data_IF_884349182111
#
_entry.id   IF_884349182111
#
_cell.length_a   1.000
_cell.length_b   1.000
_cell.length_c   1.000
_cell.angle_alpha   90.00
_cell.angle_beta   90.00
_cell.angle_gamma   90.00
#
_symmetry.space_group_name_H-M   'P 1'
#
loop_
_entity.id
_entity.type
_entity.pdbx_description
1 polymer ?
#
# COMPACT_ATOMS: atom_id res chain seq x y z
N UNK A 1 -7.84 1.30 23.27
CA UNK A 1 -7.76 0.58 21.90
C UNK A 1 -6.90 0.64 20.59
N UNK A 2 -6.67 0.71 19.70
CA UNK A 2 -5.42 0.96 18.81
C UNK A 2 -6.42 2.36 17.72
N UNK A 3 -5.49 3.17 17.34
CA UNK A 3 -6.59 4.46 16.79
C UNK A 3 -5.61 4.51 15.33
N UNK A 4 -6.05 5.01 14.17
CA UNK A 4 -6.00 5.08 12.86
C UNK A 4 -6.47 6.36 12.32
N UNK A 5 -4.99 6.68 11.77
CA UNK A 5 -5.08 8.65 10.81
C UNK A 5 -4.36 8.30 9.79
N UNK A 6 -5.13 8.59 9.02
CA UNK A 6 -4.81 9.36 6.99
C UNK A 6 -3.97 10.14 7.31
N UNK A 7 -2.68 9.72 7.40
CA UNK A 7 -1.38 10.49 7.17
C UNK A 7 -1.96 10.97 5.32
N UNK A 8 -2.08 10.24 4.40
CA UNK A 8 -2.15 10.61 3.02
C UNK A 8 -3.20 9.38 2.06
N UNK A 9 -4.38 10.80 2.04
CA UNK A 9 -5.58 10.26 0.87
C UNK A 9 -5.31 9.23 -0.03
N UNK A 10 -5.79 8.30 0.14
CA UNK A 10 -5.60 7.69 -1.72
C UNK A 10 -6.70 8.02 -2.98
N UNK A 11 -6.11 8.61 -3.89
CA UNK A 11 -6.55 9.03 -4.55
C UNK A 11 -6.81 8.61 -5.96
N UNK A 12 -7.95 7.96 -6.74
CA UNK A 12 -8.16 7.25 -7.42
C UNK A 12 -8.00 8.13 -8.89
N UNK A 13 -7.21 9.07 -9.11
CA UNK A 13 -6.65 10.11 -10.34
C UNK A 13 -5.87 9.09 -11.30
N UNK A 14 -6.35 9.22 -12.87
CA UNK A 14 -5.08 9.44 -13.67
C UNK A 14 -5.46 10.26 -14.61
N UNK A 15 -4.58 10.05 -15.07
CA UNK A 15 -4.37 11.57 -16.61
C UNK A 15 -4.36 10.63 -17.94
N UNK A 16 -3.76 11.73 -19.01
CA UNK A 16 -3.79 11.41 -20.16
C UNK A 16 -1.93 10.85 -20.49
N UNK A 17 -1.44 11.55 -19.34
CA UNK A 17 -0.26 11.49 -19.11
C UNK A 17 0.47 10.11 -18.13
N UNK A 18 -0.58 9.59 -18.13
CA UNK A 18 -0.40 7.76 -16.88
C UNK A 18 -1.15 8.16 -15.92
N UNK A 19 -0.57 6.80 -15.11
CA UNK A 19 -1.66 7.08 -13.43
C UNK A 19 -0.44 7.85 -12.44
N UNK A 20 -1.67 8.15 -11.75
CA UNK A 20 -1.16 8.97 -11.00
C UNK A 20 -0.37 8.54 -9.60
N UNK A 21 -1.22 7.55 -9.30
CA UNK A 21 -0.48 6.85 -7.98
C UNK A 21 -0.36 7.57 -6.93
N UNK A 22 -1.38 7.74 -6.31
CA UNK A 22 -1.70 8.45 -5.28
C UNK A 22 -2.41 7.14 -4.16
N UNK A 23 -1.41 6.67 -3.51
CA UNK A 23 -2.29 5.26 -2.64
C UNK A 23 -2.41 6.26 -1.14
N UNK A 24 -3.22 5.63 -0.38
CA UNK A 24 -3.34 5.78 1.25
C UNK A 24 -1.85 5.30 1.83
N UNK A 25 -1.70 6.09 2.96
CA UNK A 25 -0.96 6.11 3.75
C UNK A 25 -1.55 6.47 4.87
N UNK A 26 -1.68 5.09 6.02
CA UNK A 26 -2.42 5.51 7.54
C UNK A 26 -1.18 5.04 8.43
N UNK A 27 -1.30 5.54 9.61
CA UNK A 27 -0.90 5.55 11.14
C UNK A 27 -1.63 4.61 11.81
N UNK A 28 -1.12 4.04 12.72
CA UNK A 28 -2.09 2.95 13.65
C UNK A 28 -0.98 3.22 14.86
N UNK A 29 -1.56 3.92 15.95
CA UNK A 29 -1.26 3.93 17.17
C UNK A 29 -1.94 2.93 18.82
N UNK A 30 -1.17 2.15 18.75
CA UNK A 30 -1.91 1.27 20.10
C UNK A 30 -0.75 1.21 20.67
N UNK A 31 -1.18 0.58 22.29
CA UNK A 31 -0.05 0.28 23.48
C UNK A 31 0.03 -1.46 22.86
N UNK A 32 1.48 -1.58 23.25
CA UNK A 32 1.89 -3.10 22.48
C UNK A 32 1.77 -4.00 24.67
N UNK A 33 2.20 -4.87 24.78
CA UNK A 33 1.25 -5.95 25.49
C UNK A 33 2.13 -5.37 26.56
N UNK A 34 3.32 -4.38 26.72
CA UNK A 34 3.88 -4.03 28.14
C UNK A 34 3.37 -3.06 28.48
N UNK A 35 2.62 -2.27 27.92
CA UNK A 35 1.89 -0.69 27.23
C UNK A 35 2.73 0.17 26.93
N UNK A 36 3.72 0.13 26.39
CA UNK A 36 4.46 0.84 25.58
C UNK A 36 4.53 1.34 24.43
N UNK A 37 3.92 2.63 23.61
CA UNK A 37 3.43 3.50 22.70
C UNK A 37 3.61 2.23 21.51
N UNK A 38 3.31 2.09 20.51
CA UNK A 38 3.84 1.53 18.82
C UNK A 38 2.89 2.42 18.24
N UNK A 39 3.54 2.45 17.37
CA UNK A 39 3.80 3.25 15.78
C UNK A 39 3.93 2.54 14.47
N UNK A 40 2.58 2.15 13.79
CA UNK A 40 2.28 1.51 12.62
C UNK A 40 2.43 2.24 11.28
N UNK A 41 3.06 2.32 10.48
CA UNK A 41 2.80 3.23 9.49
C UNK A 41 2.38 2.09 7.84
N UNK A 42 1.02 2.36 7.55
CA UNK A 42 0.61 1.35 6.75
C UNK A 42 1.22 1.98 5.18
N UNK A 43 1.59 1.07 4.52
CA UNK A 43 2.32 1.64 2.80
C UNK A 43 3.46 3.22 3.06
N UNK A 44 3.73 3.95 2.35
CA UNK A 44 4.33 4.59 2.65
C UNK A 44 4.59 5.77 1.26
N UNK A 45 3.97 5.34 0.02
CA UNK A 45 3.24 6.15 -1.10
C UNK A 45 4.48 6.22 -1.91
N UNK A 46 4.43 6.71 -3.59
CA UNK A 46 5.65 6.91 -4.42
C UNK A 46 6.12 8.02 -4.06
N UNK A 47 7.50 8.28 -4.55
CA UNK A 47 8.27 9.41 -4.50
C UNK A 47 8.08 10.83 -4.34
N UNK A 48 7.07 10.74 -5.07
CA UNK A 48 6.18 12.11 -5.30
C UNK A 48 5.54 12.76 -4.28
N UNK A 49 5.11 11.85 -3.01
CA UNK A 49 4.35 12.23 -1.88
C UNK A 49 5.72 12.26 -0.94
N UNK A 50 6.45 11.85 -0.90
CA UNK A 50 7.23 12.19 0.14
C UNK A 50 7.64 13.16 1.21
N UNK A 51 7.54 14.19 0.47
CA UNK A 51 7.81 15.69 1.63
C UNK A 51 6.25 15.91 2.22
N UNK A 52 4.85 15.11 1.40
CA UNK A 52 3.61 15.50 2.00
C UNK A 52 3.59 14.23 2.77
N UNK A 53 3.94 13.33 2.86
CA UNK A 53 4.13 12.37 3.93
C UNK A 53 5.13 12.80 5.37
N UNK A 54 5.87 13.28 5.40
CA UNK A 54 6.99 13.59 6.22
C UNK A 54 5.95 14.73 7.03
N UNK A 55 5.43 15.83 6.30
CA UNK A 55 4.77 16.84 6.52
C UNK A 55 3.70 16.66 7.34
N UNK A 56 3.05 15.00 7.22
CA UNK A 56 1.71 15.00 7.74
C UNK A 56 2.66 14.29 9.05
N UNK A 57 3.76 13.18 9.08
CA UNK A 57 3.90 13.08 10.12
C UNK A 57 3.73 14.37 11.18
N UNK A 58 4.67 15.54 10.83
CA UNK A 58 4.79 16.70 11.54
C UNK A 58 4.08 17.37 12.03
N UNK A 59 3.26 17.08 11.27
CA UNK A 59 1.39 17.66 11.76
C UNK A 59 1.15 16.86 12.74
N UNK A 60 1.42 15.87 13.41
CA UNK A 60 0.97 15.02 14.63
C UNK A 60 2.10 15.12 15.67
N UNK A 61 3.47 15.79 14.94
CA UNK A 61 4.74 16.10 16.01
C UNK A 61 5.64 14.80 15.82
N UNK A 62 5.22 14.23 15.23
CA UNK A 62 6.19 12.78 14.34
C UNK A 62 6.99 13.23 13.43
N UNK A 63 8.23 12.15 14.07
CA UNK A 63 9.38 12.41 12.79
C UNK A 63 9.52 10.62 12.73
N UNK A 64 9.60 10.58 11.24
CA UNK A 64 10.00 8.99 10.33
C UNK A 64 11.24 7.85 11.67
N UNK A 65 11.56 8.64 12.24
CA UNK A 65 11.94 7.91 12.97
C UNK A 65 11.13 7.73 14.56
N UNK A 66 10.24 8.09 14.79
CA UNK A 66 9.28 7.53 15.65
C UNK A 66 8.49 6.63 15.44
N UNK A 67 8.46 6.02 14.16
CA UNK A 67 7.45 5.18 13.64
C UNK A 67 8.52 3.30 13.87
N UNK A 68 7.93 2.61 14.78
CA UNK A 68 8.51 1.28 15.41
C UNK A 68 7.93 0.46 13.93
N UNK A 69 7.11 -0.02 13.12
CA UNK A 69 7.07 -0.88 12.43
C UNK A 69 6.55 -0.09 10.49
N UNK A 70 6.92 -1.03 9.50
CA UNK A 70 5.77 -0.07 8.46
C UNK A 70 5.64 -1.56 7.85
N UNK A 71 4.38 -1.64 7.90
CA UNK A 71 3.32 -2.79 6.77
C UNK A 71 3.35 -2.25 5.70
N UNK A 72 3.86 -3.01 4.63
CA UNK A 72 3.83 -2.90 3.54
C UNK A 72 3.07 -4.28 3.04
N UNK A 73 1.59 -3.57 2.30
CA UNK A 73 0.66 -4.46 2.01
C UNK A 73 1.15 -5.43 0.46
N UNK A 74 1.88 -4.64 -0.08
CA UNK A 74 2.32 -5.32 -1.12
C UNK A 74 3.51 -4.46 -1.68
N UNK A 75 4.00 -4.97 -3.03
CA UNK A 75 5.78 -4.24 -3.37
C UNK A 75 5.32 -3.74 -4.67
N UNK A 76 4.17 -3.17 -4.87
CA UNK A 76 3.97 -1.64 -5.91
C UNK A 76 4.92 -0.63 -5.84
N UNK A 77 4.64 -0.09 -7.20
CA UNK A 77 5.91 1.83 -6.58
C UNK A 77 5.09 2.68 -6.28
N UNK A 78 3.79 2.69 -6.23
CA UNK A 78 2.79 3.62 -5.59
C UNK A 78 2.63 3.69 -3.79
N UNK A 79 3.14 2.33 -3.14
CA UNK A 79 2.96 1.56 -1.81
C UNK A 79 4.19 1.50 -1.12
N UNK A 80 5.48 1.33 -1.87
CA UNK A 80 6.71 1.32 -1.22
C UNK A 80 7.51 1.71 -1.34
N UNK A 81 7.98 3.33 -2.27
CA UNK A 81 8.92 4.06 -2.67
C UNK A 81 9.38 4.57 -1.50
N UNK A 82 8.85 5.46 -0.92
CA UNK A 82 9.21 5.96 0.31
C UNK A 82 9.79 5.40 1.75
N UNK A 83 9.99 3.78 1.79
CA UNK A 83 10.13 3.10 3.07
C UNK A 83 12.04 3.19 3.24
N UNK A 84 12.83 4.01 2.71
CA UNK A 84 14.00 4.00 3.27
C UNK A 84 13.74 5.45 4.28
N UNK A 85 12.49 6.15 4.37
CA UNK A 85 12.56 7.24 5.22
C UNK A 85 12.43 6.68 6.48
N UNK A 86 11.72 5.42 6.84
CA UNK A 86 11.49 5.07 8.20
C UNK A 86 12.52 4.15 8.82
N UNK A 87 13.93 4.43 8.78
CA UNK A 87 15.09 3.84 9.22
C UNK A 87 15.09 3.00 10.34
N UNK A 88 14.08 3.22 11.65
CA UNK A 88 14.37 2.90 12.70
C UNK A 88 13.22 1.89 12.75
N UNK A 89 12.26 1.82 12.00
CA UNK A 89 11.38 0.92 11.94
C UNK A 89 11.41 -0.46 11.24
N UNK A 90 10.54 -1.84 11.83
CA UNK A 90 11.27 -3.17 11.25
C UNK A 90 9.91 -3.05 10.47
N UNK A 91 10.37 -3.51 8.80
CA UNK A 91 9.57 -3.37 8.10
C UNK A 91 8.97 -4.94 8.01
N UNK A 92 7.53 -4.86 7.65
CA UNK A 92 6.48 -6.21 8.16
C UNK A 92 6.20 -6.00 6.64
N UNK A 93 6.19 -7.55 5.67
CA UNK A 93 5.91 -7.85 4.36
C UNK A 93 5.79 -9.10 4.46
N UNK A 94 4.74 -9.63 3.63
CA UNK A 94 4.48 -10.96 3.55
C UNK A 94 5.61 -11.63 2.73
N UNK A 95 5.83 -13.24 2.78
CA UNK A 95 6.94 -13.81 2.45
C UNK A 95 6.95 -13.80 0.60
N UNK A 96 5.79 -14.17 0.23
CA UNK A 96 5.46 -14.40 -1.15
C UNK A 96 5.71 -13.06 -2.03
N UNK A 97 5.33 -12.05 -1.41
CA UNK A 97 5.57 -11.07 -1.99
C UNK A 97 6.95 -10.26 -2.19
N UNK A 98 7.48 -10.72 -1.36
CA UNK A 98 9.48 -10.32 -0.90
C UNK A 98 9.87 -11.31 -2.30
N UNK A 99 9.27 -12.72 -2.45
CA UNK A 99 10.10 -13.08 -3.64
C UNK A 99 9.81 -13.11 -4.52
N UNK A 100 8.19 -12.58 -4.97
CA UNK A 100 7.43 -12.29 -6.42
C UNK A 100 8.55 -10.85 -7.03
N UNK A 101 8.68 -10.01 -5.78
CA UNK A 101 9.39 -8.56 -5.94
C UNK A 101 11.02 -8.67 -6.93
N UNK A 102 11.54 -10.30 -6.58
CA UNK A 102 12.30 -10.30 -7.18
C UNK A 102 12.59 -10.61 -9.11
N UNK A 103 11.76 -11.00 -9.41
CA UNK A 103 11.32 -11.73 -10.70
C UNK A 103 9.98 -10.94 -11.03
N UNK A 104 8.84 -10.38 -10.91
CA UNK A 104 7.50 -9.76 -11.47
C UNK A 104 7.45 -10.12 -12.63
N UNK A 105 6.25 -10.84 -12.53
CA UNK A 105 6.43 -11.11 -14.25
C UNK A 105 5.89 -10.18 -15.47
N UNK A 106 6.12 -10.35 -16.61
CA UNK A 106 6.05 -9.65 -18.13
C UNK A 106 5.12 -7.90 -17.66
N UNK A 107 4.08 -8.69 -17.54
CA UNK A 107 2.98 -7.65 -17.37
C UNK A 107 2.56 -6.71 -16.31
N UNK A 108 3.40 -7.14 -15.24
CA UNK A 108 3.10 -6.18 -14.01
C UNK A 108 4.65 -5.31 -14.21
N UNK A 109 3.57 -3.86 -15.00
CA UNK A 109 4.57 -3.03 -14.77
C UNK A 109 4.10 -2.24 -13.51
N UNK A 110 3.90 -2.85 -12.30
CA UNK A 110 3.89 -1.82 -11.37
C UNK A 110 4.77 -2.46 -10.42
N UNK A 111 5.44 -3.35 -10.41
CA UNK A 111 6.17 -3.70 -9.77
C UNK A 111 7.82 -3.36 -10.64
N UNK A 112 8.34 -2.49 -10.92
CA UNK A 112 9.52 -2.52 -10.96
C UNK A 112 10.97 -3.68 -10.89
N UNK A 113 11.42 -3.98 -11.61
CA UNK A 113 12.78 -5.10 -11.55
C UNK A 113 13.86 -4.99 -10.70
N UNK A 114 13.86 -3.60 -10.34
CA UNK A 114 14.69 -3.41 -9.06
C UNK A 114 14.13 -3.33 -7.84
N UNK A 115 13.01 -3.37 -8.15
CA UNK A 115 12.27 -3.46 -6.30
C UNK A 115 12.59 -4.53 -5.58
N UNK A 116 12.71 -5.60 -6.08
CA UNK A 116 13.65 -6.80 -4.93
C UNK A 116 14.87 -6.59 -4.05
N UNK A 117 15.82 -6.13 -5.32
CA UNK A 117 16.96 -5.75 -4.84
C UNK A 117 17.22 -4.73 -3.26
N UNK A 118 15.96 -3.84 -3.86
CA UNK A 118 15.81 -2.24 -2.57
C UNK A 118 15.25 -3.39 -1.52
N UNK A 119 14.25 -4.32 -1.34
CA UNK A 119 13.66 -5.21 -0.77
C UNK A 119 15.39 -5.74 0.29
N UNK A 120 15.74 -6.02 0.13
CA UNK A 120 17.38 -7.05 0.16
C UNK A 120 18.01 -5.96 1.21
N UNK A 121 17.75 -4.75 1.04
CA UNK A 121 18.64 -3.97 1.89
C UNK A 121 17.99 -3.50 3.33
N UNK A 122 16.72 -3.83 3.31
CA UNK A 122 15.98 -3.51 4.60
C UNK A 122 15.92 -4.99 5.55
N UNK A 123 15.83 -4.42 6.62
CA UNK A 123 15.25 -5.30 8.00
C UNK A 123 14.19 -5.58 7.95
N UNK A 124 13.42 -6.50 6.59
CA UNK A 124 12.39 -7.47 6.69
C UNK A 124 12.17 -8.41 7.56
N UNK A 125 10.87 -8.33 8.27
CA UNK A 125 10.51 -9.34 8.82
C UNK A 125 8.86 -10.00 7.80
N UNK A 126 9.03 -11.14 7.39
CA UNK A 126 8.16 -11.58 7.13
C UNK A 126 6.91 -12.25 7.56
N UNK A 127 5.82 -11.50 7.31
CA UNK A 127 4.48 -11.55 8.39
C UNK A 127 3.42 -12.52 7.26
N UNK A 128 2.35 -12.87 7.99
CA UNK A 128 1.16 -13.79 6.65
C UNK A 128 0.17 -13.42 7.81
N UNK A 129 -1.16 -14.36 7.66
CA UNK A 129 -2.32 -14.29 8.59
C UNK A 129 -2.45 -14.21 9.59
N UNK A 130 -3.58 -13.79 10.52
CA UNK A 130 -3.31 -13.37 11.88
C UNK A 130 -2.15 -13.21 12.45
N UNK A 131 -0.95 -13.02 11.80
CA UNK A 131 0.40 -12.05 12.95
C UNK A 131 -0.18 -10.94 13.36
N UNK A 132 0.20 -11.24 15.00
CA UNK A 132 -0.37 -9.66 15.47
C UNK A 132 0.76 -8.76 15.95
N UNK A 133 0.87 -7.65 15.14
CA UNK A 133 1.64 -6.65 15.85
C UNK A 133 1.78 -6.40 16.96
N UNK A 134 0.63 -5.91 17.14
CA UNK A 134 0.15 -4.88 18.70
C UNK A 134 -1.33 -5.73 19.18
N UNK A 135 -1.46 -5.66 20.47
CA UNK A 135 -2.71 -5.89 20.56
C UNK A 135 -3.96 -5.06 19.54
N UNK A 136 -5.02 -6.31 18.96
CA UNK A 136 -6.20 -5.43 18.33
C UNK A 136 -4.94 -4.94 17.17
N UNK A 137 -4.27 -4.92 16.56
CA UNK A 137 -3.71 -4.93 15.13
C UNK A 137 -2.85 -5.96 14.76
N UNK A 138 -3.81 -7.01 13.99
CA UNK A 138 -3.07 -8.16 13.14
C UNK A 138 -3.28 -7.63 11.80
N UNK A 139 -2.30 -8.88 10.70
CA UNK A 139 -2.15 -8.88 9.24
C UNK A 139 -3.20 -9.64 9.18
N UNK A 140 -3.94 -9.30 7.92
CA UNK A 140 -4.88 -10.55 6.91
C UNK A 140 -4.54 -10.42 5.85
N UNK A 141 -4.16 -11.59 5.37
CA UNK A 141 -3.69 -12.33 3.78
C UNK A 141 -4.95 -11.54 3.10
N UNK A 142 -4.40 -11.22 1.64
CA UNK A 142 -5.36 -10.52 0.86
C UNK A 142 -4.91 -10.78 -0.80
N UNK A 143 -4.60 -11.88 -0.74
CA UNK A 143 -4.18 -12.09 -2.31
C UNK A 143 -4.85 -12.32 -3.15
N UNK A 144 -4.59 -11.62 -4.39
CA UNK A 144 -5.55 -11.68 -5.65
C UNK A 144 -5.00 -10.20 -6.52
N UNK A 145 -4.48 -9.19 -5.72
CA UNK A 145 -3.98 -7.75 -6.44
C UNK A 145 -2.46 -8.34 -6.84
N UNK A 146 -1.63 -8.51 -5.89
CA UNK A 146 -0.45 -9.53 -6.03
C UNK A 146 -0.23 -10.67 -5.29
N UNK A 147 0.31 -11.55 -5.51
CA UNK A 147 0.55 -12.75 -4.47
C UNK A 147 0.54 -13.01 -3.25
N UNK A 148 1.50 -11.67 -2.58
CA UNK A 148 1.56 -11.81 -1.18
C UNK A 148 1.20 -10.47 -0.52
N UNK A 149 -0.47 -9.50 -1.79
CA UNK A 149 -1.00 -8.80 -1.01
C UNK A 149 -1.31 -9.13 0.70
N UNK A 150 -1.35 -8.30 1.65
CA UNK A 150 -1.89 -7.95 2.71
C UNK A 150 -2.27 -7.20 3.03
N UNK A 151 -3.08 -6.84 4.55
CA UNK A 151 -4.11 -5.83 5.43
C UNK A 151 -3.88 -5.69 6.16
N UNK A 152 -4.00 -4.81 7.13
CA UNK A 152 -4.10 -4.78 8.49
C UNK A 152 -5.39 -4.49 9.30
N UNK A 153 -5.64 -5.69 9.81
CA UNK A 153 -7.17 -5.47 11.16
C UNK A 153 -6.69 -4.52 12.24
N UNK A 154 -7.91 -3.79 12.34
CA UNK A 154 -7.47 -3.18 13.46
C UNK A 154 -8.91 -3.16 14.62
N UNK A 155 -9.19 -3.50 15.77
CA UNK A 155 -9.93 -3.38 16.33
C UNK A 155 -10.09 -1.60 16.86
N UNK A 156 -10.60 -1.51 16.68
CA UNK A 156 -11.17 0.32 16.86
C UNK A 156 -12.55 0.28 17.93
N UNK A 157 -12.49 1.65 18.35
CA UNK A 157 -13.84 1.88 19.41
C UNK A 157 -15.15 1.99 17.97
N UNK A 158 -14.73 1.96 16.62
CA UNK A 158 -16.15 1.94 15.71
C UNK A 158 -16.58 0.60 15.39
N UNK A 159 -15.71 -0.18 15.71
CA UNK A 159 -15.79 -1.91 14.95
C UNK A 159 -14.78 -1.90 14.04
N UNK A 160 -14.41 -3.19 13.75
CA UNK A 160 -13.33 -3.59 12.87
C UNK A 160 -12.70 -2.56 11.76
N UNK A 161 -11.87 -2.37 11.41
CA UNK A 161 -11.28 -1.56 10.50
C UNK A 161 -10.62 -2.15 9.58
N UNK A 162 -10.43 -2.49 8.57
CA UNK A 162 -9.57 -3.19 7.51
C UNK A 162 -8.75 -2.37 6.71
N UNK A 163 -7.21 -1.88 6.39
CA UNK A 163 -6.70 -1.48 5.71
C UNK A 163 -6.18 -2.22 4.40
N UNK A 164 -6.84 -1.87 3.11
CA UNK A 164 -7.10 -3.26 2.43
C UNK A 164 -6.17 -2.71 1.54
N UNK A 165 -5.71 -1.59 1.51
CA UNK A 165 -4.35 -1.33 0.00
C UNK A 165 -5.24 -1.62 -1.28
N UNK A 166 -4.34 -2.45 -2.25
CA UNK A 166 -4.96 -2.91 -3.39
C UNK A 166 -5.90 -3.48 -3.79
N UNK A 167 -5.68 -4.19 -2.83
CA UNK A 167 -7.00 -5.74 -2.47
C UNK A 167 -8.08 -5.49 -2.44
N UNK A 168 -8.85 -4.29 -1.93
CA UNK A 168 -9.71 -3.54 -2.04
C UNK A 168 -9.65 -1.79 -2.04
N UNK A 169 -9.02 -1.26 -3.36
CA UNK A 169 -8.69 -0.18 -3.10
C UNK A 169 -9.94 0.95 -3.70
N UNK A 170 -11.32 0.53 -3.78
CA UNK A 170 -11.86 1.64 -4.71
C UNK A 170 -13.64 0.98 -3.46
N UNK A 171 -14.10 1.93 -3.20
CA UNK A 171 -15.51 1.92 -2.92
C UNK A 171 -16.42 1.23 -3.82
N UNK A 172 -16.29 1.00 -5.38
CA UNK A 172 -17.17 1.34 -6.46
C UNK A 172 -17.03 -0.73 -6.42
N UNK A 173 -15.23 -1.35 -5.98
CA UNK A 173 -15.43 -2.33 -5.64
C UNK A 173 -16.79 -3.02 -4.67
N UNK A 174 -17.14 -2.59 -3.92
CA UNK A 174 -17.75 -3.20 -2.96
C UNK A 174 -19.15 -3.59 -3.58
N UNK A 175 -19.74 -2.48 -4.40
CA UNK A 175 -20.91 -3.17 -5.12
C UNK A 175 -20.34 -4.04 -5.98
N UNK A 176 -19.77 -4.19 -6.93
CA UNK A 176 -19.29 -5.37 -8.71
C UNK A 176 -18.68 -6.06 -8.01
N UNK A 177 -17.78 -6.61 -6.80
CA UNK A 177 -16.90 -7.58 -6.25
C UNK A 177 -15.80 -8.33 -6.97
N UNK A 178 -15.36 -7.26 -8.25
CA UNK A 178 -14.17 -7.46 -8.65
C UNK A 178 -13.32 -6.28 -8.63
N UNK A 179 -12.26 -6.74 -8.13
CA UNK A 179 -10.82 -5.69 -8.85
C UNK A 179 -10.52 -5.51 -10.29
N UNK A 180 -10.30 -4.17 -10.58
CA UNK A 180 -9.99 -4.14 -11.79
C UNK A 180 -8.39 -4.47 -12.39
N UNK A 181 -7.56 -3.96 -11.20
CA UNK A 181 -6.11 -4.36 -11.18
C UNK A 181 -5.93 -5.90 -10.65
N UNK A 182 -5.69 -6.95 -11.34
CA UNK A 182 -5.32 -8.24 -10.53
C UNK A 182 -3.85 -8.45 -11.54
N UNK A 183 -2.89 -8.67 -10.71
CA UNK A 183 -1.62 -9.02 -11.11
C UNK A 183 -1.40 -10.41 -10.96
N UNK A 184 -1.58 -10.79 -9.65
CA UNK A 184 -1.89 -12.47 -9.61
C UNK A 184 -3.15 -13.38 -9.48
N UNK A 185 -4.18 -13.06 -9.13
CA UNK A 185 -5.39 -14.08 -9.48
C UNK A 185 -6.52 -13.46 -8.90
N UNK A 186 -7.68 -13.84 -9.80
CA UNK A 186 -8.53 -13.31 -9.92
C UNK A 186 -9.55 -13.76 -9.23
N UNK A 187 -9.60 -15.12 -8.55
CA UNK A 187 -10.70 -15.77 -7.63
C UNK A 187 -10.28 -15.61 -6.36
N UNK A 188 -8.78 -15.27 -6.22
CA UNK A 188 -8.41 -15.21 -5.07
C UNK A 188 -8.26 -13.77 -4.44
N UNK A 189 -8.58 -12.66 -5.30
CA UNK A 189 -8.85 -11.57 -5.04
C UNK A 189 -10.72 -11.03 -4.97
N UNK A 190 -11.61 -11.66 -6.06
CA UNK A 190 -12.68 -11.91 -5.37
C UNK A 190 -13.31 -12.44 -3.76
N UNK A 191 -12.37 -13.66 -3.39
CA UNK A 191 -12.35 -14.02 -2.12
C UNK A 191 -11.84 -13.11 -1.05
N UNK A 192 -10.48 -12.24 -0.91
CA UNK A 192 -10.24 -11.15 -0.26
C UNK A 192 -11.11 -10.17 -0.22
N UNK A 193 -11.95 -9.76 -1.54
CA UNK A 193 -12.92 -8.99 -1.33
C UNK A 193 -14.08 -9.09 -0.50
N UNK A 194 -14.72 -10.32 -0.76
CA UNK A 194 -16.01 -11.10 -0.11
C UNK A 194 -15.22 -11.06 1.59
N UNK A 195 -14.30 -11.36 1.66
CA UNK A 195 -14.25 -11.62 3.09
C UNK A 195 -14.15 -10.22 4.07
N UNK A 196 -13.47 -9.10 3.37
CA UNK A 196 -13.68 -7.61 3.88
C UNK A 196 -14.69 -7.49 3.66
N UNK A 197 -15.75 -7.76 3.10
CA UNK A 197 -17.44 -7.52 2.81
C UNK A 197 -17.98 -7.68 4.16
N UNK A 198 -17.51 -8.88 4.41
CA UNK A 198 -18.05 -9.93 5.67
C UNK A 198 -17.94 -9.42 6.86
N UNK A 199 -16.62 -8.96 6.72
CA UNK A 199 -15.99 -9.08 8.35
C UNK A 199 -15.67 -7.34 8.48
N UNK A 200 -15.74 -6.47 8.13
CA UNK A 200 -15.25 -5.39 8.33
C UNK A 200 -16.62 -3.92 8.50
N UNK A 201 -16.43 -3.50 9.54
CA UNK A 201 -17.36 -2.26 9.78
C UNK A 201 -16.37 -1.19 9.42
N UNK A 202 -15.19 -1.05 8.77
CA UNK A 202 -14.83 0.22 8.64
C UNK A 202 -13.74 -0.06 7.56
N UNK A 203 -13.52 -0.35 6.29
CA UNK A 203 -12.71 0.01 4.96
C UNK A 203 -11.72 0.97 4.60
N UNK A 204 -10.44 0.87 5.02
CA UNK A 204 -9.60 1.88 4.70
C UNK A 204 -8.56 1.65 3.13
N UNK A 205 -9.38 1.49 1.97
CA UNK A 205 -8.59 1.29 0.65
C UNK A 205 -7.53 1.92 0.43
N UNK A 206 -6.57 1.08 -0.81
CA UNK A 206 -5.59 2.30 -1.05
C UNK A 206 -5.62 3.58 -2.00
N UNK A 207 -6.62 3.46 -2.86
CA UNK A 207 -6.67 4.50 -4.19
C UNK A 207 -8.36 5.23 -3.72
N UNK A 208 -8.88 5.47 -2.66
CA UNK A 208 -9.96 6.16 -2.07
C UNK A 208 -10.21 6.55 -0.45
N UNK A 209 -11.05 7.61 -0.44
CA UNK A 209 -12.19 7.93 1.05
C UNK A 209 -12.12 6.66 1.86
N UNK A 210 -11.52 6.29 3.22
CA UNK A 210 -12.31 5.26 3.92
C UNK A 210 -14.21 5.22 3.65
N UNK A 211 -14.61 4.25 3.78
CA UNK A 211 -15.73 4.06 4.43
C UNK A 211 -16.59 3.01 5.00
N UNK A 212 -17.75 2.78 4.88
CA UNK A 212 -18.32 2.01 5.58
C UNK A 212 -19.27 1.23 4.18
N UNK A 213 -19.52 -0.21 4.24
CA UNK A 213 -20.69 -0.96 3.53
C UNK A 213 -21.89 -1.18 4.28
N UNK A 214 -22.85 -0.24 4.49
CA UNK A 214 -24.41 -0.63 4.77
C UNK A 214 -25.09 -1.79 4.78
N UNK A 215 -26.08 -1.93 5.69
CA UNK A 215 -26.72 -3.26 5.29
C UNK A 215 -27.57 -2.53 3.62
N UNK A 216 -27.64 -3.46 2.54
CA UNK A 216 -28.07 -3.50 1.32
C UNK A 216 -26.81 -2.74 0.42
N UNK A 217 -25.97 -3.08 1.23
CA UNK A 217 -24.53 -2.75 -0.16
C UNK A 217 -24.25 -1.36 -0.72
N UNK A 218 -24.96 -0.03 -0.06
CA UNK A 218 -24.80 0.77 -0.09
C UNK A 218 -23.73 1.49 0.62
N UNK A 219 -22.72 2.63 -0.03
CA UNK A 219 -21.21 3.16 0.63
C UNK A 219 -21.61 4.64 1.15
N UNK A 220 -20.72 4.30 2.41
CA UNK A 220 -20.92 5.54 3.34
C UNK A 220 -19.60 5.78 3.45
N UNK A 221 -19.14 6.65 2.93
CA UNK A 221 -17.90 6.88 3.01
C UNK A 221 -17.72 8.39 4.43
N UNK A 222 -16.58 8.14 4.85
CA UNK A 222 -16.12 8.01 6.30
C UNK A 222 -15.27 10.06 6.20
N UNK A 223 -14.77 10.28 5.36
CA UNK A 223 -13.98 11.62 4.54
C UNK A 223 -14.99 12.08 3.18
N UNK A 224 -14.73 13.08 2.71
CA UNK A 224 -14.80 13.83 1.38
C UNK A 224 -13.34 14.29 1.15
N UNK A 225 -12.77 13.22 -0.05
CA UNK A 225 -11.75 13.66 -0.30
C UNK A 225 -11.73 15.15 -1.29
N UNK A 226 -10.77 15.30 -1.58
CA UNK A 226 -10.41 16.77 -2.07
C UNK A 226 -8.64 16.75 -2.60
N UNK A 227 -9.14 16.95 -4.24
CA UNK A 227 -8.11 16.85 -5.04
C UNK A 227 -7.52 18.18 -6.04
N UNK A 228 -6.34 18.78 -5.81
CA UNK A 228 -6.08 20.08 -6.20
C UNK A 228 -5.33 19.92 -7.09
N UNK A 229 -5.11 20.87 -8.62
CA UNK A 229 -3.98 20.80 -9.34
C UNK A 229 -3.81 21.87 -9.62
N UNK A 230 -2.32 22.73 -9.08
CA UNK A 230 -2.25 24.12 -9.35
C UNK A 230 -0.94 24.08 -10.52
N UNK A 231 -0.80 25.09 -10.53
CA UNK A 231 0.10 25.64 -11.86
C UNK A 231 -0.25 25.66 -13.49
N UNK A 232 -1.70 25.29 -13.56
CA UNK A 232 -2.36 25.23 -15.35
C UNK A 232 -3.43 26.02 -14.72
N UNK A 233 -3.91 26.21 -15.99
CA UNK A 233 -5.18 27.03 -16.32
C UNK A 233 -6.30 26.22 -16.28
N UNK A 234 -7.27 26.84 -15.83
CA UNK A 234 -8.17 25.92 -15.75
C UNK A 234 -9.23 25.52 -17.27
N UNK A 235 -8.98 26.51 -18.60
CA UNK A 235 -9.05 25.76 -19.49
C UNK A 235 -7.71 25.04 -20.82
N UNK A 236 -7.10 24.60 -19.96
CA UNK A 236 -5.78 23.72 -20.40
C UNK A 236 -6.21 22.33 -19.63
N UNK A 237 -7.21 22.16 -18.39
CA UNK A 237 -7.44 20.69 -18.25
C UNK A 237 -8.77 20.68 -18.45
N UNK A 238 -8.86 19.14 -18.78
CA UNK A 238 -9.93 18.23 -19.07
C UNK A 238 -9.99 17.31 -17.84
N UNK A 239 -11.44 17.25 -17.34
CA UNK A 239 -11.90 16.54 -16.65
C UNK A 239 -12.93 15.42 -16.78
N UNK A 240 -12.58 14.16 -16.16
CA UNK A 240 -13.47 13.24 -16.25
C UNK A 240 -14.31 11.97 -15.78
N UNK A 241 -15.48 11.88 -15.65
CA UNK A 241 -15.75 11.39 -14.30
C UNK A 241 -15.79 10.09 -14.33
N UNK A 242 -15.18 9.05 -15.68
CA UNK A 242 -15.61 8.37 -15.85
C UNK A 242 -14.46 7.89 -15.63
N UNK A 243 -13.72 6.98 -15.06
CA UNK A 243 -12.54 6.12 -15.11
C UNK A 243 -12.82 5.55 -16.67
N UNK A 244 -11.73 5.31 -16.66
CA UNK A 244 -10.94 3.86 -18.05
C UNK A 244 -11.44 2.85 -17.39
N UNK A 245 -11.86 1.94 -18.46
CA UNK A 245 -12.17 0.51 -18.04
C UNK A 245 -10.79 -0.07 -18.21
N UNK A 246 -9.98 -0.27 -17.48
CA UNK A 246 -8.72 -1.08 -17.12
C UNK A 246 -8.98 -2.13 -16.42
N UNK A 247 -9.02 -3.43 -16.87
CA UNK A 247 -9.57 -4.50 -16.47
C UNK A 247 -8.25 -5.33 -16.68
N UNK A 248 -7.41 -5.74 -15.98
CA UNK A 248 -6.18 -6.71 -15.46
C UNK A 248 -6.80 -8.06 -15.27
N UNK A 249 -6.87 -9.12 -16.17
CA UNK A 249 -8.00 -10.16 -15.44
C UNK A 249 -7.03 -11.64 -14.27
N UNK A 250 -5.86 -11.01 -13.95
CA UNK A 250 -4.94 -11.74 -13.40
C UNK A 250 -4.27 -12.76 -14.21
N UNK A 251 -3.53 -13.29 -13.79
CA UNK A 251 -2.91 -15.11 -14.08
C UNK A 251 -3.72 -15.87 -13.74
N UNK A 252 -4.71 -16.79 -14.71
CA UNK A 252 -4.62 -17.57 -14.57
C UNK A 252 -4.22 -19.32 -14.91
N UNK A 253 -3.01 -19.12 -14.64
CA UNK A 253 -2.31 -20.43 -15.27
C UNK A 253 -1.26 -20.99 -13.98
N UNK A 254 -1.70 -21.86 -13.45
CA UNK A 254 -1.32 -22.88 -11.96
C UNK A 254 0.22 -23.61 -12.49
N UNK A 255 0.82 -23.48 -13.62
CA UNK A 255 2.18 -24.07 -13.86
C UNK A 255 2.99 -23.11 -13.62
N UNK A 256 2.91 -22.06 -14.26
CA UNK A 256 3.74 -20.92 -13.87
C UNK A 256 3.47 -20.03 -12.33
N UNK A 257 2.66 -20.62 -11.75
CA UNK A 257 2.40 -20.49 -10.14
C UNK A 257 3.62 -21.40 -9.62
N UNK A 258 3.67 -22.59 -9.71
CA UNK A 258 4.36 -23.72 -9.28
C UNK A 258 5.48 -23.62 -9.23
N UNK A 259 6.10 -22.88 -10.54
CA UNK A 259 7.45 -22.82 -11.15
C UNK A 259 8.16 -21.59 -10.28
N UNK A 260 7.44 -21.03 -9.96
CA UNK A 260 8.00 -19.53 -9.13
C UNK A 260 8.13 -19.72 -7.74
N UNK A 261 6.98 -20.51 -7.43
CA UNK A 261 7.34 -21.00 -5.98
C UNK A 261 8.55 -21.77 -5.90
N UNK A 262 9.00 -22.97 -6.87
CA UNK A 262 10.10 -23.14 -6.94
C UNK A 262 11.31 -22.76 -6.85
N UNK A 263 11.54 -21.36 -7.88
CA UNK A 263 11.98 -20.50 -8.30
C UNK A 263 12.89 -19.25 -6.88
N UNK A 264 11.58 -18.58 -6.25
CA UNK A 264 11.17 -17.76 -5.10
C UNK A 264 12.54 -18.54 -4.29
N UNK A 265 12.16 -19.78 -3.65
CA UNK A 265 12.81 -20.38 -2.57
C UNK A 265 14.20 -20.39 -2.77
N UNK A 266 14.60 -20.76 -4.29
CA UNK A 266 16.23 -20.54 -4.87
C UNK A 266 16.78 -18.80 -4.87
N UNK A 267 16.35 -18.18 -5.16
CA UNK A 267 16.78 -16.51 -5.14
C UNK A 267 17.19 -16.23 -3.41
N UNK A 268 16.49 -16.50 -2.89
CA UNK A 268 16.46 -15.98 -1.03
C UNK A 268 17.86 -16.22 -0.72
N UNK A 269 17.90 -17.73 -0.65
CA UNK A 269 19.32 -18.15 -0.24
C UNK A 269 20.90 -18.09 -0.88
N UNK A 270 20.72 -16.62 -1.85
CA UNK A 270 22.01 -16.25 -2.82
C UNK A 270 21.81 -14.91 -2.48
N UNK A 271 22.29 -14.15 -1.89
CA UNK A 271 22.68 -12.51 -1.77
C UNK A 271 23.54 -12.82 -2.72
N UNK A 272 22.71 -12.10 -3.85
CA UNK A 272 23.53 -11.43 -5.01
C UNK A 272 23.99 -10.88 -4.68
N UNK A 273 25.00 -10.73 -4.80
CA UNK A 273 25.87 -9.61 -4.73
C UNK A 273 26.19 -8.59 -5.96
N UNK A 274 25.04 -8.07 -6.16
CA UNK A 274 25.36 -7.32 -7.44
C UNK A 274 24.73 -5.94 -6.95
N UNK A 275 26.14 -5.76 -6.85
CA UNK A 275 26.56 -3.90 -6.15
C UNK A 275 25.93 -3.43 -7.46
N UNK A 276 24.89 -2.64 -7.66
CA UNK A 276 24.21 -1.88 -8.37
C UNK A 276 25.36 -0.48 -8.04
N UNK A 277 25.47 0.03 -8.84
CA UNK A 277 27.05 1.12 -9.14
C UNK A 277 26.31 2.65 -9.60
N UNK A 278 25.71 2.81 -8.08
CA UNK A 278 25.30 4.41 -7.62
C UNK A 278 26.13 5.24 -8.13
N UNK A 279 26.47 5.62 -9.07
CA UNK A 279 26.93 6.79 -9.28
C UNK A 279 27.34 8.05 -8.49
N UNK A 280 28.36 8.15 -7.55
CA UNK A 280 28.23 9.47 -6.79
C UNK A 280 28.25 10.63 -6.68
N UNK A 281 26.68 11.01 -7.14
CA UNK A 281 26.47 12.55 -7.23
C UNK A 281 25.89 12.91 -5.81
N UNK A 282 25.70 13.71 -5.19
CA UNK A 282 25.06 14.27 -3.63
C UNK A 282 23.41 14.87 -4.53
N UNK A 283 22.86 14.36 -3.57
CA UNK A 283 21.37 15.20 -4.07
C UNK A 283 21.65 16.72 -3.15
N UNK A 284 21.16 17.58 -3.96
CA UNK A 284 21.65 19.02 -3.79
C UNK A 284 20.32 19.61 -2.58
N UNK A 285 20.88 19.80 -1.78
CA UNK A 285 19.96 20.69 -0.68
C UNK A 285 19.80 21.85 -1.15
N UNK A 286 18.93 22.17 -1.81
CA UNK A 286 17.96 23.39 -1.61
C UNK A 286 17.50 24.35 -0.65
N UNK A 287 18.27 25.35 -0.16
CA UNK A 287 17.33 26.21 1.19
C UNK A 287 16.49 26.77 0.16
N UNK A 288 15.41 26.94 0.17
CA UNK A 288 14.25 27.74 -0.90
C UNK A 288 14.01 28.49 0.07
N UNK A 289 14.22 30.06 -0.30
CA UNK A 289 13.64 30.73 -0.24
C UNK A 289 12.69 31.70 -0.99
N UNK A 290 11.18 31.60 -1.04
CA UNK A 290 10.04 31.93 -1.58
C UNK A 290 9.88 32.92 -1.48
N UNK A 291 10.51 33.72 -2.71
CA UNK A 291 10.09 34.99 -3.26
C UNK A 291 9.16 35.21 -3.39
N UNK A 292 8.50 36.45 -2.55
CA UNK A 292 6.84 36.87 -2.60
C UNK A 292 6.52 37.63 -4.07
#
# INVERSE_FOLDING_TARGET
>A
MPKITQLLDGIPAVSDQGQVGFCAVALIEGEDRDGALRRIVVDTAHCGRRVLLVDSLAKLGLSTLDIDYVLSTHAHWDHMQNIDLFSNATMLMHGEERRYAHDPAVDDWATPSWTGYVLEQLPIQEVGEGHEIIPGVSVMEMAGHTVGSIGATVETEEGLAVLTSDAFHLASVAKTKVNPLVFWDEKAATASIERVIETADLIYPGHDAPFRVLAGGEVEYLKTLSFGIAGMKPAELSVEQALPPTMMPGRQDPARIEEWRRRGAERIDERSPVAYDAGLAPVPSHDWEFVK
#
